data_IF_096498895246
#
_entry.id   IF_096498895246
#
_cell.length_a   1.000
_cell.length_b   1.000
_cell.length_c   1.000
_cell.angle_alpha   90.00
_cell.angle_beta   90.00
_cell.angle_gamma   90.00
#
_symmetry.space_group_name_H-M   'P 1'
#
loop_
_entity.id
_entity.type
_entity.pdbx_description
1 polymer ?
#
# COMPACT_ATOMS: atom_id res chain seq x y z
N UNK A 1 9.97 -21.35 38.75
CA UNK A 1 9.10 -22.64 38.35
C UNK A 1 7.61 -22.25 38.24
N UNK A 2 7.37 -21.54 39.10
CA UNK A 2 5.28 -21.18 38.85
C UNK A 2 4.97 -20.45 37.52
N UNK A 3 5.95 -19.19 37.54
CA UNK A 3 5.76 -18.01 36.74
C UNK A 3 6.03 -18.85 35.56
N UNK A 4 6.77 -19.70 35.21
CA UNK A 4 7.08 -20.17 33.71
C UNK A 4 5.93 -21.47 33.41
N UNK A 5 5.75 -22.06 34.34
CA UNK A 5 3.92 -23.03 33.80
C UNK A 5 3.03 -21.62 33.50
N UNK A 6 2.83 -20.49 34.02
CA UNK A 6 1.68 -19.45 34.17
C UNK A 6 2.10 -18.97 32.60
N UNK A 7 3.01 -18.62 32.34
CA UNK A 7 3.67 -18.32 30.92
C UNK A 7 3.71 -18.92 29.85
N UNK A 8 3.82 -20.44 30.02
CA UNK A 8 3.92 -20.99 28.91
C UNK A 8 2.36 -21.50 28.41
N UNK A 9 1.46 -21.61 29.86
CA UNK A 9 0.28 -21.95 29.45
C UNK A 9 -0.63 -20.56 28.83
N UNK A 10 -0.06 -19.43 29.26
CA UNK A 10 -0.46 -17.88 28.63
C UNK A 10 -0.54 -18.27 26.55
N UNK A 11 0.89 -19.06 26.56
CA UNK A 11 1.75 -18.83 24.94
C UNK A 11 0.73 -19.56 24.00
N UNK A 12 0.05 -20.98 24.88
CA UNK A 12 0.06 -21.98 24.12
C UNK A 12 -1.42 -21.90 24.10
N UNK A 13 -2.43 -20.97 25.14
CA UNK A 13 -3.99 -20.61 24.75
C UNK A 13 -3.85 -19.22 24.06
N UNK A 14 -3.06 -18.24 23.64
CA UNK A 14 -2.68 -17.41 22.71
C UNK A 14 -2.39 -17.85 21.08
N UNK A 15 -1.46 -19.03 20.99
CA UNK A 15 -1.21 -19.74 19.31
C UNK A 15 -2.40 -20.53 19.20
N UNK A 16 -3.45 -21.10 20.36
CA UNK A 16 -4.36 -21.90 20.01
C UNK A 16 -5.76 -20.41 19.33
N UNK A 17 -5.87 -19.27 20.11
CA UNK A 17 -6.54 -18.08 19.44
C UNK A 17 -6.39 -18.02 18.27
N UNK A 18 -4.75 -17.91 17.92
CA UNK A 18 -4.42 -17.59 17.19
C UNK A 18 -4.49 -17.99 15.70
N UNK A 19 -4.68 -19.35 15.97
CA UNK A 19 -5.11 -20.94 14.97
C UNK A 19 -6.54 -20.59 14.49
N UNK A 20 -7.58 -20.38 15.47
CA UNK A 20 -9.01 -20.45 15.31
C UNK A 20 -9.33 -19.37 14.56
N UNK A 21 -8.64 -18.40 14.75
CA UNK A 21 -8.53 -16.86 14.17
C UNK A 21 -8.08 -17.09 12.72
N UNK A 22 -7.35 -17.53 11.85
CA UNK A 22 -6.62 -17.92 11.22
C UNK A 22 -7.65 -18.75 10.43
N UNK A 23 -8.21 -19.92 11.00
CA UNK A 23 -9.16 -20.83 10.09
C UNK A 23 -10.32 -19.79 9.94
N UNK A 24 -10.73 -18.90 10.44
CA UNK A 24 -12.32 -18.36 10.78
C UNK A 24 -11.98 -17.13 9.23
N UNK A 25 -10.56 -16.47 9.38
CA UNK A 25 -9.87 -15.84 8.18
C UNK A 25 -10.08 -16.44 6.78
N UNK A 26 -9.13 -17.62 6.86
CA UNK A 26 -9.67 -18.33 5.67
C UNK A 26 -10.70 -18.92 5.15
N UNK A 27 -11.72 -19.46 5.56
CA UNK A 27 -12.88 -20.39 5.88
C UNK A 27 -14.00 -19.15 4.69
N UNK A 28 -13.80 -17.61 6.02
CA UNK A 28 -14.13 -16.21 5.65
C UNK A 28 -13.72 -15.79 3.40
N UNK A 29 -12.73 -15.86 3.75
CA UNK A 29 -11.73 -15.44 2.02
C UNK A 29 -12.71 -16.60 1.01
N UNK A 30 -12.39 -18.22 1.47
CA UNK A 30 -12.96 -19.01 1.01
C UNK A 30 -14.54 -18.75 0.59
N UNK A 31 -15.55 -18.73 1.47
CA UNK A 31 -16.91 -18.31 1.38
C UNK A 31 -17.12 -16.81 0.93
N UNK A 32 -16.66 -15.71 0.80
CA UNK A 32 -16.77 -14.64 0.27
C UNK A 32 -16.32 -14.05 -0.71
N UNK A 33 -15.28 -14.20 -0.95
CA UNK A 33 -13.98 -13.86 -1.99
C UNK A 33 -13.80 -14.94 -3.47
N UNK A 34 -14.38 -16.29 -3.11
CA UNK A 34 -14.31 -17.46 -4.14
C UNK A 34 -14.95 -16.87 -5.25
N UNK A 35 -14.73 -15.99 -6.36
CA UNK A 35 -15.01 -16.11 -7.49
C UNK A 35 -17.07 -15.79 -7.50
N UNK A 36 -17.72 -16.46 -7.01
CA UNK A 36 -19.38 -16.71 -6.83
C UNK A 36 -19.51 -15.42 -6.15
N UNK A 37 -20.03 -14.53 -7.01
CA UNK A 37 -20.59 -13.10 -6.44
C UNK A 37 -22.08 -13.88 -5.66
N UNK A 38 -21.78 -14.17 -3.76
CA UNK A 38 -22.65 -14.87 -3.18
C UNK A 38 -23.50 -13.37 -3.27
N UNK A 39 -24.97 -13.69 -3.52
CA UNK A 39 -26.14 -12.40 -3.25
C UNK A 39 -25.82 -12.22 -1.64
N UNK A 40 -25.63 -11.21 -1.01
CA UNK A 40 -25.19 -10.90 0.26
C UNK A 40 -26.54 -10.52 0.21
N UNK A 41 -27.72 -11.50 0.68
CA UNK A 41 -29.13 -10.80 1.15
C UNK A 41 -29.06 -12.05 2.29
N UNK A 42 -29.96 -11.06 2.93
CA UNK A 42 -30.33 -12.05 4.31
C UNK A 42 -29.64 -12.51 5.19
N UNK A 43 -29.65 -13.75 5.45
CA UNK A 43 -28.60 -14.10 6.94
C UNK A 43 -27.31 -14.49 6.46
N UNK A 44 -27.26 -14.24 5.15
CA UNK A 44 -25.88 -14.39 5.07
C UNK A 44 -25.04 -13.08 5.25
N UNK A 45 -25.47 -12.23 4.89
CA UNK A 45 -24.78 -10.25 5.52
C UNK A 45 -24.91 -10.39 6.91
N UNK A 46 -25.58 -10.89 7.28
CA UNK A 46 -25.64 -10.72 9.38
C UNK A 46 -24.01 -11.66 9.38
N UNK A 47 -23.86 -12.64 8.79
CA UNK A 47 -22.76 -13.57 8.99
C UNK A 47 -21.04 -12.96 8.00
N UNK A 48 -21.67 -12.14 7.26
CA UNK A 48 -20.50 -11.76 6.49
C UNK A 48 -20.37 -10.42 7.24
N UNK A 49 -20.97 -9.83 7.94
CA UNK A 49 -21.12 -8.78 8.38
C UNK A 49 -20.03 -8.72 10.14
N UNK A 50 -20.34 -9.89 10.92
CA UNK A 50 -20.02 -10.14 12.04
C UNK A 50 -18.51 -10.42 11.72
N UNK A 51 -18.08 -11.40 10.94
CA UNK A 51 -17.16 -11.99 10.36
C UNK A 51 -16.11 -10.96 10.30
N UNK A 52 -16.40 -10.53 9.04
CA UNK A 52 -15.93 -9.11 8.60
C UNK A 52 -15.31 -8.21 9.75
N UNK A 53 -15.59 -7.85 10.45
CA UNK A 53 -15.27 -7.44 12.11
C UNK A 53 -14.39 -7.96 12.85
N UNK A 54 -13.94 -9.36 12.85
CA UNK A 54 -13.28 -10.17 12.92
C UNK A 54 -11.80 -9.88 12.16
N UNK A 55 -11.79 -9.87 11.19
CA UNK A 55 -11.12 -9.68 9.84
C UNK A 55 -10.66 -8.34 9.92
N UNK A 56 -11.39 -7.15 10.14
CA UNK A 56 -11.03 -5.46 10.16
C UNK A 56 -10.07 -5.17 11.37
N UNK A 57 -9.81 -6.16 12.88
CA UNK A 57 -8.64 -5.61 13.52
C UNK A 57 -7.48 -5.67 12.49
N UNK A 58 -7.12 -6.17 11.64
CA UNK A 58 -5.93 -5.57 11.14
C UNK A 58 -6.10 -4.46 10.21
N UNK A 59 -7.21 -4.15 9.83
CA UNK A 59 -7.68 -2.45 9.05
C UNK A 59 -8.28 -1.57 9.63
N UNK A 60 -7.61 -0.22 9.88
CA UNK A 60 -8.34 0.29 10.79
C UNK A 60 -9.77 0.86 10.04
N UNK A 61 -10.71 1.03 10.84
CA UNK A 61 -12.26 1.18 10.15
C UNK A 61 -11.85 3.21 8.93
N UNK A 62 -10.91 3.44 9.15
CA UNK A 62 -10.19 4.98 8.79
C UNK A 62 -9.95 4.47 7.86
N UNK A 63 -10.36 5.28 5.82
CA UNK A 63 -10.02 5.33 5.01
C UNK A 63 -8.65 5.48 4.81
N UNK A 64 -7.37 5.39 3.87
CA UNK A 64 -6.09 5.86 3.98
C UNK A 64 -6.37 7.31 3.23
N UNK A 65 -5.98 7.98 3.39
CA UNK A 65 -5.66 9.47 2.73
C UNK A 65 -4.88 9.58 1.63
N UNK A 66 -5.42 9.93 0.29
CA UNK A 66 -4.58 9.93 -1.14
C UNK A 66 -4.08 11.32 -1.57
N UNK A 67 -2.53 11.55 -0.88
CA UNK A 67 -2.17 12.51 -1.63
C UNK A 67 -1.56 12.81 -2.90
N UNK A 68 -2.22 13.95 -3.95
CA UNK A 68 -1.63 14.01 -5.15
C UNK A 68 -0.63 15.44 -4.96
N UNK A 69 0.37 15.42 -5.11
CA UNK A 69 1.58 16.20 -5.06
C UNK A 69 1.69 17.32 -3.00
N UNK A 70 1.74 18.27 -3.75
CA UNK A 70 1.54 19.17 -2.28
C UNK A 70 0.50 19.51 -1.12
N UNK A 71 -0.27 19.04 -2.28
CA UNK A 71 -2.09 19.26 -2.22
C UNK A 71 -2.07 17.34 -1.28
N UNK A 72 -2.61 18.09 -0.11
CA UNK A 72 -2.93 17.18 0.88
C UNK A 72 -4.76 16.98 0.75
N UNK A 73 -4.99 16.81 -0.69
CA UNK A 73 -6.14 16.30 -1.01
C UNK A 73 -6.94 15.50 0.13
N UNK A 74 -7.71 15.36 0.76
CA UNK A 74 -8.79 14.43 1.42
C UNK A 74 -9.44 14.03 0.35
N UNK A 75 -9.11 13.75 -0.63
CA UNK A 75 -9.46 12.60 -1.47
C UNK A 75 -10.34 11.33 -0.53
N UNK A 76 -11.14 11.74 -0.45
CA UNK A 76 -12.34 10.81 -0.28
C UNK A 76 -12.44 10.06 -1.31
N UNK A 77 -12.07 8.62 -1.49
CA UNK A 77 -12.02 8.48 -2.89
C UNK A 77 -10.40 7.47 -3.26
N UNK A 78 -10.29 6.58 -2.50
CA UNK A 78 -8.86 5.97 -2.96
C UNK A 78 -9.22 4.98 -4.00
N UNK A 79 -10.46 5.19 -4.85
CA UNK A 79 -10.89 3.91 -5.39
C UNK A 79 -11.56 4.39 -6.67
N UNK A 80 -12.37 5.66 -6.51
CA UNK A 80 -13.11 6.28 -7.88
C UNK A 80 -14.40 6.09 -7.00
N UNK A 81 -15.59 7.37 -7.01
CA UNK A 81 -16.94 6.84 -6.61
C UNK A 81 -17.75 6.53 -5.34
N UNK A 82 -18.00 7.60 -4.42
CA UNK A 82 -19.02 6.16 -3.54
C UNK A 82 -18.45 6.56 -2.04
N UNK A 83 -19.42 7.10 -1.05
CA UNK A 83 -19.50 6.56 0.39
C UNK A 83 -19.54 5.65 0.57
N UNK A 84 -17.93 4.69 1.44
CA UNK A 84 -17.99 3.33 1.73
C UNK A 84 -18.82 2.70 2.58
N UNK A 85 -19.46 3.91 3.43
CA UNK A 85 -20.03 2.93 4.79
C UNK A 85 -21.29 3.70 4.99
N UNK A 86 -22.15 4.62 3.83
CA UNK A 86 -23.27 4.35 4.27
C UNK A 86 -24.16 3.39 4.33
N UNK A 87 -23.75 2.43 3.49
CA UNK A 87 -24.64 1.05 3.52
C UNK A 87 -24.19 -0.25 3.77
N UNK A 88 -22.80 -0.01 3.57
CA UNK A 88 -21.86 -1.49 3.38
C UNK A 88 -20.80 -1.78 4.64
N UNK A 89 -20.07 -2.71 4.02
CA UNK A 89 -19.11 -3.66 4.62
C UNK A 89 -17.32 -3.22 4.05
N UNK A 90 -16.83 -2.37 4.73
CA UNK A 90 -15.78 -2.13 4.39
C UNK A 90 -14.70 -3.17 3.98
N UNK A 91 -14.52 -4.06 3.96
CA UNK A 91 -13.92 -5.38 3.19
C UNK A 91 -14.58 -5.22 2.12
N UNK A 92 -15.99 -5.70 1.48
CA UNK A 92 -16.89 -5.49 0.46
C UNK A 92 -16.14 -4.41 -0.56
N UNK A 93 -16.23 -3.25 -0.37
CA UNK A 93 -15.31 -2.19 -0.41
C UNK A 93 -14.09 -1.82 -1.24
N UNK A 94 -13.28 -2.65 -0.06
CA UNK A 94 -11.76 -2.78 -0.83
C UNK A 94 -11.79 -3.86 -1.69
N UNK A 95 -12.63 -5.08 -1.67
CA UNK A 95 -12.47 -6.20 -2.67
C UNK A 95 -13.17 -6.08 -4.16
N UNK A 96 -13.73 -4.78 -3.89
CA UNK A 96 -14.73 -4.31 -5.10
C UNK A 96 -13.87 -3.71 -5.56
N UNK A 97 -12.96 -2.67 -4.88
CA UNK A 97 -12.31 -1.49 -5.94
C UNK A 97 -11.26 -1.90 -5.77
N UNK A 98 -10.51 -3.08 -5.29
CA UNK A 98 -8.84 -3.70 -5.50
C UNK A 98 -8.80 -3.89 -6.83
N UNK A 99 -8.45 -2.70 -7.53
CA UNK A 99 -7.58 -2.89 -9.03
C UNK A 99 -6.26 -2.29 -9.25
N UNK A 100 -5.60 -3.50 -9.44
CA UNK A 100 -4.09 -3.27 -9.90
C UNK A 100 -3.91 -2.74 -10.81
N UNK A 101 -3.62 -1.54 -10.79
CA UNK A 101 -2.95 -1.08 -12.39
C UNK A 101 -1.52 -0.68 -12.73
N UNK A 102 -0.86 -0.94 -11.46
CA UNK A 102 0.78 -0.50 -11.43
C UNK A 102 1.70 -1.26 -10.38
N UNK A 103 2.73 -0.25 -10.24
CA UNK A 103 3.76 -0.71 -9.40
C UNK A 103 3.32 -0.25 -7.83
N UNK A 104 3.13 -0.99 -6.78
CA UNK A 104 3.29 -0.47 -5.64
C UNK A 104 4.29 -0.67 -4.64
N UNK A 105 4.96 0.56 -4.22
CA UNK A 105 6.11 0.80 -3.00
C UNK A 105 6.05 0.86 -1.60
N UNK A 106 6.17 0.22 -0.77
CA UNK A 106 6.21 0.52 0.86
C UNK A 106 7.18 1.00 0.66
N UNK A 107 7.60 2.55 1.28
CA UNK A 107 8.28 3.44 1.75
C UNK A 107 8.42 3.94 2.76
N UNK A 108 9.68 4.88 2.94
CA UNK A 108 9.74 5.64 4.48
C UNK A 108 10.38 6.93 3.83
N UNK A 109 11.03 7.80 4.68
CA UNK A 109 11.81 8.80 4.71
C UNK A 109 13.35 8.50 4.35
N UNK A 110 13.67 7.36 4.82
CA UNK A 110 15.07 6.66 4.89
C UNK A 110 15.08 6.02 3.40
N UNK A 111 14.19 5.39 2.63
CA UNK A 111 14.22 5.04 1.17
C UNK A 111 14.41 6.27 0.16
N UNK A 112 13.65 7.23 0.24
CA UNK A 112 13.74 8.72 -0.96
C UNK A 112 15.05 8.54 -1.75
N UNK A 113 15.89 8.71 -1.30
CA UNK A 113 16.84 8.84 -2.08
C UNK A 113 16.91 7.36 -3.22
N UNK A 114 16.67 5.98 -3.00
CA UNK A 114 16.70 5.00 -3.67
C UNK A 114 15.69 4.78 -4.35
N UNK A 115 14.47 5.79 -4.31
CA UNK A 115 13.49 5.63 -4.87
C UNK A 115 13.10 6.35 -5.89
N UNK A 116 14.02 7.65 -6.03
CA UNK A 116 14.44 8.85 -6.47
C UNK A 116 14.61 7.75 -7.91
N UNK A 117 16.22 7.13 -7.58
CA UNK A 117 16.88 6.50 -8.60
C UNK A 117 15.94 5.58 -9.18
N UNK A 118 14.90 4.57 -8.75
CA UNK A 118 14.45 3.38 -9.00
C UNK A 118 13.40 4.39 -10.19
N UNK A 119 12.55 5.71 -9.95
CA UNK A 119 11.72 6.09 -10.91
C UNK A 119 12.85 6.36 -12.15
N UNK A 120 13.85 6.90 -12.06
CA UNK A 120 14.87 7.07 -13.28
C UNK A 120 15.03 6.01 -14.11
N UNK A 121 15.51 4.90 -13.70
CA UNK A 121 15.31 3.30 -14.29
C UNK A 121 14.08 3.15 -14.86
N UNK A 122 13.29 2.96 -14.24
CA UNK A 122 11.46 3.01 -14.99
C UNK A 122 11.61 3.72 -15.85
N UNK A 123 11.82 4.98 -15.74
CA UNK A 123 11.40 6.08 -16.72
C UNK A 123 12.54 5.88 -18.49
N UNK A 124 14.07 5.42 -17.60
CA UNK A 124 14.57 5.14 -18.97
C UNK A 124 14.14 3.73 -19.32
N UNK A 125 13.48 3.13 -19.03
CA UNK A 125 13.09 1.45 -19.07
C UNK A 125 11.29 1.67 -20.40
N UNK A 126 11.56 2.93 -20.24
CA UNK A 126 10.09 3.44 -20.64
C UNK A 126 8.40 2.67 -20.17
N UNK A 127 8.86 2.54 -19.09
CA UNK A 127 7.85 2.02 -18.13
C UNK A 127 6.32 3.24 -18.21
N UNK A 128 5.13 2.90 -18.70
CA UNK A 128 4.10 3.77 -18.48
C UNK A 128 3.04 3.48 -17.67
N UNK A 129 3.31 2.33 -16.52
CA UNK A 129 2.63 2.08 -15.61
C UNK A 129 2.41 3.03 -14.46
N UNK A 130 1.51 3.29 -13.72
CA UNK A 130 1.34 4.12 -12.66
C UNK A 130 2.32 3.77 -11.37
N UNK A 131 2.77 4.75 -10.30
CA UNK A 131 3.49 4.32 -8.91
C UNK A 131 2.59 4.68 -7.92
N UNK A 132 2.13 3.68 -7.19
CA UNK A 132 1.70 3.99 -6.10
C UNK A 132 2.71 3.72 -5.03
N UNK A 133 2.82 4.68 -3.78
CA UNK A 133 4.10 4.42 -2.83
C UNK A 133 2.91 4.91 -1.62
N UNK A 134 3.09 3.65 -0.97
CA UNK A 134 2.28 3.08 0.47
C UNK A 134 3.66 3.62 1.83
N UNK A 135 3.32 5.02 2.13
CA UNK A 135 4.23 5.14 3.45
C UNK A 135 3.05 5.52 4.71
N UNK A 136 4.01 5.74 5.95
CA UNK A 136 2.95 5.35 7.14
C UNK A 136 3.29 7.00 7.89
N UNK A 137 2.65 8.10 7.30
CA UNK A 137 2.68 9.15 8.04
C UNK A 137 4.53 9.74 8.36
N UNK A 138 5.40 8.41 7.20
CA UNK A 138 6.77 8.96 7.95
C UNK A 138 7.37 9.59 6.99
N UNK A 139 7.04 9.86 5.79
CA UNK A 139 7.32 10.50 4.37
C UNK A 139 7.48 11.98 4.54
N UNK A 140 9.05 12.76 4.34
CA UNK A 140 9.02 13.77 5.01
C UNK A 140 8.54 15.17 3.71
N UNK A 141 7.66 16.14 3.93
CA UNK A 141 7.86 16.87 2.18
C UNK A 141 8.57 17.25 1.54
N UNK A 142 10.27 17.35 1.94
CA UNK A 142 11.42 17.30 1.06
C UNK A 142 11.20 15.93 0.37
N UNK A 143 11.04 15.14 0.72
CA UNK A 143 11.20 13.04 0.59
C UNK A 143 10.00 13.54 -0.88
N UNK A 144 8.75 13.84 -0.17
CA UNK A 144 7.89 13.74 -1.23
C UNK A 144 8.31 14.71 -2.26
N UNK A 145 8.34 15.80 -2.45
CA UNK A 145 8.82 16.59 -3.26
C UNK A 145 10.12 16.06 -4.45
N UNK A 146 10.90 15.59 -3.37
CA UNK A 146 12.18 14.76 -4.35
C UNK A 146 11.65 14.05 -5.11
N UNK A 147 10.46 12.97 -4.88
CA UNK A 147 9.77 11.70 -5.41
C UNK A 147 9.22 12.17 -6.51
N UNK A 148 8.36 13.16 -6.43
CA UNK A 148 7.08 14.13 -7.55
C UNK A 148 8.11 14.26 -8.57
N UNK A 149 9.36 15.64 -8.21
CA UNK A 149 10.39 15.89 -9.19
C UNK A 149 10.59 14.60 -10.09
N UNK A 150 11.60 13.47 -9.60
CA UNK A 150 12.03 13.03 -10.16
C UNK A 150 10.94 12.01 -11.05
N UNK A 151 9.83 11.84 -11.06
CA UNK A 151 8.52 11.51 -11.78
C UNK A 151 8.17 12.48 -12.86
N UNK A 152 7.89 13.65 -13.05
CA UNK A 152 8.07 15.10 -13.67
C UNK A 152 8.39 15.57 -14.68
N UNK A 153 10.54 15.13 -14.08
CA UNK A 153 11.44 16.12 -14.73
C UNK A 153 11.46 15.70 -16.20
N UNK A 154 11.60 16.87 -17.33
CA UNK A 154 12.19 16.68 -18.49
C UNK A 154 13.28 15.28 -18.63
N UNK A 155 13.50 15.01 -19.95
CA UNK A 155 14.74 13.78 -19.98
C UNK A 155 15.75 14.90 -19.99
N UNK A 156 16.21 16.09 -20.25
CA UNK A 156 17.29 16.80 -20.40
C UNK A 156 17.61 17.18 -19.05
N UNK A 157 17.05 17.16 -17.98
CA UNK A 157 17.51 17.75 -16.91
C UNK A 157 17.75 16.56 -16.24
N UNK A 158 17.23 15.53 -16.40
CA UNK A 158 17.43 14.00 -15.65
C UNK A 158 18.62 12.97 -16.46
N UNK A 159 19.30 13.39 -17.51
CA UNK A 159 20.40 13.05 -18.30
C UNK A 159 21.55 14.18 -18.41
N UNK A 160 21.13 15.09 -17.55
CA UNK A 160 22.02 15.73 -17.57
C UNK A 160 23.55 15.73 -16.82
N UNK A 161 24.40 16.16 -16.66
CA UNK A 161 25.81 16.27 -16.38
C UNK A 161 25.30 16.99 -14.95
N UNK A 162 24.36 17.79 -14.58
CA UNK A 162 24.84 18.04 -13.19
C UNK A 162 24.26 17.38 -12.02
N UNK A 163 23.98 15.87 -12.38
CA UNK A 163 23.44 14.89 -11.56
C UNK A 163 24.44 14.17 -10.39
N UNK A 164 24.01 14.23 -9.31
CA UNK A 164 25.33 13.36 -8.04
C UNK A 164 24.78 11.82 -9.11
N UNK A 165 23.90 11.47 -9.67
CA UNK A 165 23.60 10.35 -9.84
C UNK A 165 23.24 9.55 -11.46
N UNK A 166 24.20 10.42 -11.95
CA UNK A 166 24.21 9.65 -13.71
C UNK A 166 24.86 8.67 -13.57
N UNK A 167 26.36 8.71 -13.07
CA UNK A 167 27.18 7.49 -13.02
C UNK A 167 26.12 6.25 -12.22
N UNK A 168 25.53 6.33 -11.55
CA UNK A 168 24.51 4.95 -10.77
C UNK A 168 23.47 4.63 -11.34
N UNK A 169 23.07 5.56 -12.77
CA UNK A 169 21.97 5.33 -13.87
C UNK A 169 22.88 4.29 -15.01
N UNK A 170 23.92 5.28 -15.29
CA UNK A 170 24.73 4.45 -16.10
C UNK A 170 25.40 3.26 -16.01
N UNK A 171 25.68 2.74 -14.52
CA UNK A 171 25.61 1.24 -14.26
C UNK A 171 24.97 0.75 -14.25
N UNK A 172 23.27 1.29 -13.81
CA UNK A 172 22.14 -0.18 -13.65
C UNK A 172 21.71 -0.46 -15.25
N UNK A 173 22.23 0.66 -16.50
CA UNK A 173 22.00 0.71 -17.35
C UNK A 173 22.34 -0.76 -18.10
N UNK A 174 23.82 -0.27 -17.89
CA UNK A 174 24.63 -0.90 -18.47
C UNK A 174 24.53 -3.13 -18.37
N UNK A 175 23.85 -2.82 -16.58
CA UNK A 175 23.53 -4.02 -16.68
C UNK A 175 22.34 -4.59 -17.49
N UNK A 176 21.63 -3.57 -17.57
CA UNK A 176 20.42 -3.72 -18.38
C UNK A 176 20.80 -4.54 -19.67
N UNK A 177 21.98 -4.22 -20.36
CA UNK A 177 22.47 -3.84 -21.99
C UNK A 177 22.28 -2.86 -22.32
N UNK A 178 21.63 -1.76 -21.95
CA UNK A 178 21.55 -0.67 -22.49
C UNK A 178 22.16 0.67 -22.39
N UNK A 179 23.01 1.14 -23.58
CA UNK A 179 23.57 2.33 -23.75
C UNK A 179 22.86 3.00 -24.07
N UNK A 180 23.19 4.78 -23.60
CA UNK A 180 22.87 5.61 -22.86
C UNK A 180 22.76 6.15 -24.58
N UNK A 181 23.17 6.14 -25.17
CA UNK A 181 22.75 6.39 -26.65
C UNK A 181 21.29 6.00 -27.75
N UNK A 182 20.87 4.96 -26.99
CA UNK A 182 19.91 4.84 -27.24
C UNK A 182 18.71 4.95 -26.54
N UNK A 183 19.23 5.47 -25.15
CA UNK A 183 18.09 5.70 -24.10
C UNK A 183 17.97 7.33 -24.46
N UNK A 184 18.71 8.06 -25.18
CA UNK A 184 18.70 9.70 -25.91
C UNK A 184 17.38 9.25 -27.02
N UNK A 185 17.62 8.29 -27.80
CA UNK A 185 16.21 7.72 -28.39
C UNK A 185 15.09 7.44 -28.09
N UNK A 186 14.68 6.81 -27.03
CA UNK A 186 13.71 6.27 -26.00
C UNK A 186 12.64 7.31 -25.61
N UNK A 187 12.14 7.40 -26.31
CA UNK A 187 10.72 7.84 -24.75
C UNK A 187 11.23 7.66 -23.72
N UNK A 188 10.79 8.84 -22.92
CA UNK A 188 10.98 9.02 -21.72
C UNK A 188 9.95 9.67 -20.70
N UNK A 189 9.04 8.47 -20.57
CA UNK A 189 7.44 9.07 -20.27
C UNK A 189 7.66 9.76 -18.58
N UNK A 190 6.76 10.60 -18.60
CA UNK A 190 5.85 11.07 -17.33
C UNK A 190 5.51 10.09 -16.32
N UNK A 191 5.97 9.72 -15.24
CA UNK A 191 5.20 9.19 -14.49
C UNK A 191 3.98 9.17 -13.61
N UNK A 192 3.04 8.85 -14.30
CA UNK A 192 1.93 8.83 -13.15
C UNK A 192 2.44 8.50 -11.38
N UNK A 193 2.19 9.11 -10.72
CA UNK A 193 3.07 9.10 -9.14
C UNK A 193 1.44 9.38 -8.18
N UNK A 194 1.44 8.60 -7.34
CA UNK A 194 0.53 8.93 -6.15
C UNK A 194 1.28 8.22 -4.47
N UNK A 195 0.91 9.20 -4.05
CA UNK A 195 1.11 9.10 -2.50
C UNK A 195 0.62 8.51 -1.47
N UNK A 196 0.68 7.56 -0.99
CA UNK A 196 -1.14 7.08 -0.16
C UNK A 196 -0.47 7.27 1.25
N UNK A 197 -1.27 8.38 2.36
CA UNK A 197 -0.87 7.98 3.49
C UNK A 197 -1.25 6.85 4.25
N UNK A 198 -0.68 5.60 4.75
CA UNK A 198 -1.32 5.05 5.63
C UNK A 198 -1.32 5.40 7.53
N UNK A 199 -2.32 5.90 7.51
CA UNK A 199 -2.54 6.31 8.81
C UNK A 199 -1.88 5.13 9.60
N UNK A 200 -1.78 5.29 11.32
CA UNK A 200 -1.06 4.48 11.95
C UNK A 200 -2.65 3.36 12.48
N UNK A 201 -2.83 1.55 11.76
CA UNK A 201 -3.74 1.32 12.14
C UNK A 201 -3.85 0.54 13.22
N UNK A 202 -3.11 0.70 13.98
CA UNK A 202 -2.86 0.91 15.50
C UNK A 202 -2.93 2.24 16.38
N UNK A 203 -4.22 2.55 16.56
CA UNK A 203 -4.11 3.59 17.81
C UNK A 203 -3.60 2.60 19.19
N UNK A 204 -3.15 2.91 20.45
CA UNK A 204 -2.73 1.68 21.24
C UNK A 204 -3.74 1.20 21.79
N UNK A 205 -3.73 -0.33 21.49
CA UNK A 205 -4.87 -0.59 21.42
C UNK A 205 -4.79 -0.56 23.41
N UNK A 206 -6.17 -0.41 23.66
CA UNK A 206 -6.47 -0.49 24.82
C UNK A 206 -7.50 -1.67 25.37
N UNK A 207 -6.70 -2.48 26.76
CA UNK A 207 -6.84 -3.60 26.87
C UNK A 207 -8.38 -3.98 26.60
N UNK A 208 -9.42 -3.07 26.78
CA UNK A 208 -10.51 -3.42 26.78
C UNK A 208 -11.04 -3.71 25.37
N UNK A 209 -10.50 -3.26 23.96
CA UNK A 209 -10.48 -3.63 22.59
C UNK A 209 -10.85 -5.35 22.52
N UNK A 210 -10.05 -5.88 23.44
CA UNK A 210 -10.49 -7.48 23.41
C UNK A 210 -11.13 -7.96 24.72
N UNK A 211 -11.40 -7.23 25.59
CA UNK A 211 -12.06 -7.56 26.77
C UNK A 211 -13.73 -7.45 26.50
N UNK A 212 -14.10 -6.79 25.34
CA UNK A 212 -15.81 -6.61 25.66
C UNK A 212 -16.07 -7.20 23.98
N UNK A 213 -15.38 -8.64 23.97
CA UNK A 213 -15.59 -9.92 23.33
C UNK A 213 -16.17 -11.27 24.10
#
# INVERSE_FOLDING_TARGET
MKDFKKSSSKTVALEQDMADTMTIVRIFGHCFFSGVSASLEGELKHVYDRYSQKIIPFFHPEIPSKSFGDIETTSLWLFGSGNPVENGNLLDYYYRNMQGTGIVLSAATRHSREIVKFIHVLRALGNKLPIEILYRSDLLMKAKQAIMLAASQPKEVLLGDELTNYNALKRALSRAGLSVDIIQEMPFPQQSLSLINMQKPLSKLDKSDFLQL
#
